data_IF_206575444387
#
_entry.id   IF_206575444387
#
_cell.length_a   1.000
_cell.length_b   1.000
_cell.length_c   1.000
_cell.angle_alpha   90.00
_cell.angle_beta   90.00
_cell.angle_gamma   90.00
#
_symmetry.space_group_name_H-M   'P 1'
#
loop_
_entity.id
_entity.type
_entity.pdbx_description
1 polymer ?
#
# COMPACT_ATOMS: atom_id res chain seq x y z
N UNK A 1 6.56 -0.36 10.55
CA UNK A 1 7.67 -0.69 9.81
C UNK A 1 7.19 -0.12 8.59
N UNK A 2 7.93 1.07 8.15
CA UNK A 2 8.00 1.91 6.50
C UNK A 2 9.32 1.35 5.83
N UNK A 3 8.93 1.17 4.11
CA UNK A 3 9.83 0.76 2.99
C UNK A 3 9.84 1.82 1.93
N UNK A 4 11.02 2.98 1.92
CA UNK A 4 11.30 3.84 1.38
C UNK A 4 11.77 3.73 0.27
N UNK A 5 11.24 3.19 -0.66
CA UNK A 5 11.86 2.86 -2.26
C UNK A 5 12.82 3.42 -3.10
N UNK A 6 12.45 4.27 -2.71
CA UNK A 6 13.86 5.61 -2.96
C UNK A 6 15.11 5.86 -2.41
N UNK A 7 15.26 5.07 -0.75
CA UNK A 7 16.41 4.63 -0.22
C UNK A 7 16.86 3.34 0.06
N UNK A 8 15.86 2.50 -0.48
CA UNK A 8 16.47 0.94 0.16
C UNK A 8 17.83 0.51 -0.95
N UNK A 9 18.54 -0.04 -0.11
CA UNK A 9 19.52 -0.36 -0.58
C UNK A 9 20.17 -1.89 -0.33
N UNK A 10 21.11 -2.44 -1.05
CA UNK A 10 21.08 -3.66 -0.56
C UNK A 10 19.69 -4.80 -0.80
N UNK A 11 18.38 -4.64 -0.73
CA UNK A 11 17.75 -4.87 -0.68
C UNK A 11 17.20 -6.31 -1.75
N UNK A 12 17.21 -7.42 -1.46
CA UNK A 12 16.83 -8.41 -2.57
C UNK A 12 15.29 -8.51 -2.19
N UNK A 13 14.44 -8.47 -3.03
CA UNK A 13 13.15 -9.17 -2.63
C UNK A 13 12.62 -10.08 -2.31
N UNK A 14 13.15 -11.06 -2.44
CA UNK A 14 12.97 -12.58 -2.20
C UNK A 14 12.62 -12.83 -0.25
N UNK A 15 11.22 -13.70 -0.17
CA UNK A 15 11.14 -13.53 0.96
C UNK A 15 11.67 -13.90 2.19
N UNK A 16 12.37 -14.90 2.25
CA UNK A 16 13.25 -15.13 2.75
C UNK A 16 14.81 -14.23 3.40
N UNK A 17 14.61 -12.97 2.53
CA UNK A 17 15.61 -11.66 2.68
C UNK A 17 14.34 -10.74 3.29
N UNK A 18 13.23 -10.54 3.24
CA UNK A 18 12.60 -9.97 3.48
C UNK A 18 12.06 -9.78 5.42
N UNK A 19 11.81 -11.66 5.21
CA UNK A 19 11.40 -12.13 6.95
C UNK A 19 12.86 -11.85 7.50
N UNK A 20 14.04 -11.83 7.40
CA UNK A 20 14.73 -11.85 7.72
C UNK A 20 15.49 -10.34 8.38
N UNK A 21 14.92 -9.47 7.40
CA UNK A 21 14.59 -8.04 8.11
C UNK A 21 13.74 -7.52 8.71
N UNK A 22 12.39 -7.92 8.64
CA UNK A 22 11.70 -7.64 9.39
C UNK A 22 11.59 -8.62 11.08
N UNK A 23 12.33 -9.75 11.16
CA UNK A 23 12.59 -10.56 12.12
C UNK A 23 13.44 -9.41 13.12
N UNK A 24 14.67 -8.94 12.25
CA UNK A 24 15.67 -8.30 13.22
C UNK A 24 15.17 -7.23 13.30
N UNK A 25 14.18 -6.11 12.85
CA UNK A 25 13.80 -4.96 13.69
C UNK A 25 12.90 -5.12 14.51
N UNK A 26 11.90 -6.36 14.80
CA UNK A 26 10.67 -6.42 15.65
C UNK A 26 11.94 -6.88 17.08
N UNK A 27 12.91 -7.37 17.14
CA UNK A 27 13.74 -7.88 17.78
C UNK A 27 14.09 -6.51 18.95
N UNK A 28 14.11 -5.42 17.75
CA UNK A 28 14.31 -4.08 18.87
C UNK A 28 13.09 -3.56 19.71
N UNK A 29 13.68 -2.43 20.72
CA UNK A 29 12.93 -2.02 21.35
C UNK A 29 11.70 -1.08 20.68
N UNK A 30 10.01 -1.05 20.46
CA UNK A 30 9.35 -0.35 20.04
C UNK A 30 10.04 1.26 20.08
N UNK A 31 9.83 1.80 18.95
CA UNK A 31 10.01 3.42 19.11
C UNK A 31 8.76 4.46 19.58
N UNK A 32 9.11 5.36 20.24
CA UNK A 32 8.43 6.24 20.72
C UNK A 32 7.06 6.47 19.63
N UNK A 33 5.74 6.70 19.93
CA UNK A 33 4.89 7.30 18.83
C UNK A 33 5.08 8.65 18.10
N UNK A 34 5.15 8.22 16.87
CA UNK A 34 5.62 9.55 16.10
C UNK A 34 7.35 9.77 15.85
N UNK A 35 8.11 8.71 16.51
CA UNK A 35 9.51 8.40 16.11
C UNK A 35 9.52 7.28 14.68
N UNK A 36 10.29 7.95 13.90
CA UNK A 36 10.60 6.80 13.37
C UNK A 36 12.60 6.76 13.25
N UNK A 37 12.62 5.27 13.50
CA UNK A 37 13.96 4.87 13.23
C UNK A 37 14.72 4.46 12.28
N UNK A 38 15.30 4.57 12.19
CA UNK A 38 16.40 3.87 10.52
C UNK A 38 16.98 2.27 10.56
N UNK A 39 16.07 1.34 10.78
CA UNK A 39 17.17 0.12 10.91
C UNK A 39 18.15 -0.75 9.80
N UNK A 40 18.00 -0.35 8.55
CA UNK A 40 18.79 -0.52 7.46
C UNK A 40 18.33 0.78 7.27
N UNK A 41 19.39 1.30 5.53
CA UNK A 41 18.51 1.62 4.39
C UNK A 41 17.45 2.02 3.82
N UNK A 42 16.73 3.35 4.08
CA UNK A 42 15.53 2.75 3.53
C UNK A 42 14.27 2.15 4.11
N UNK A 43 14.78 1.37 5.17
CA UNK A 43 14.07 0.87 6.39
C UNK A 43 13.73 1.29 7.91
N UNK A 44 12.48 1.70 8.09
CA UNK A 44 11.87 2.43 9.09
C UNK A 44 11.06 1.54 10.12
N UNK A 45 11.32 1.44 11.44
CA UNK A 45 10.57 1.49 12.61
C UNK A 45 9.62 2.65 13.82
N UNK A 46 8.42 2.23 13.87
CA UNK A 46 7.90 3.63 14.48
C UNK A 46 6.63 2.80 15.33
N UNK A 47 6.46 2.96 16.27
CA UNK A 47 5.28 2.82 17.34
C UNK A 47 3.69 3.65 16.62
N UNK A 48 3.32 3.07 17.20
CA UNK A 48 1.49 3.37 17.07
C UNK A 48 0.57 2.40 16.48
N UNK A 49 -0.50 3.33 16.00
CA UNK A 49 -1.85 2.44 15.41
C UNK A 49 -2.13 2.85 14.21
N UNK A 50 -3.03 1.80 13.12
CA UNK A 50 -3.04 2.22 11.88
C UNK A 50 -3.56 3.80 11.77
N UNK A 51 -4.45 4.16 12.20
CA UNK A 51 -4.84 5.51 12.56
C UNK A 51 -3.85 6.73 12.66
N UNK A 52 -2.77 6.51 13.52
CA UNK A 52 -1.18 7.08 13.54
C UNK A 52 -0.89 7.46 12.23
N UNK A 53 -0.59 6.12 11.44
CA UNK A 53 -0.40 5.82 10.65
C UNK A 53 -1.35 6.67 9.03
N UNK A 54 -2.26 6.61 9.20
CA UNK A 54 -3.08 7.27 8.07
C UNK A 54 -3.41 9.09 8.29
N UNK A 55 -2.63 9.64 9.63
CA UNK A 55 -2.72 11.14 9.62
C UNK A 55 -1.31 11.40 8.97
N UNK A 56 -0.43 10.51 9.10
CA UNK A 56 0.79 10.52 8.18
C UNK A 56 0.48 10.76 6.73
N UNK A 57 -0.19 10.02 6.36
CA UNK A 57 -0.25 9.99 4.75
C UNK A 57 -1.58 11.12 4.55
N UNK A 58 -2.25 11.86 5.32
CA UNK A 58 -3.44 12.89 5.26
C UNK A 58 -3.56 13.56 3.59
N UNK A 59 -2.08 13.90 3.35
CA UNK A 59 -2.31 14.20 1.60
C UNK A 59 -2.70 13.71 0.75
N UNK A 60 -2.68 12.11 0.71
CA UNK A 60 -2.78 11.09 -0.07
C UNK A 60 -4.56 10.67 -0.13
N UNK A 61 -5.10 10.76 -1.44
CA UNK A 61 -6.23 10.59 -1.55
C UNK A 61 -5.89 8.32 -1.41
N UNK A 62 -7.05 8.28 0.23
CA UNK A 62 -6.62 7.02 0.54
C UNK A 62 -7.65 6.27 -0.06
N UNK A 63 -7.47 5.12 -0.55
CA UNK A 63 -8.20 4.04 -1.44
C UNK A 63 -8.18 2.27 -0.35
N UNK A 64 -9.60 2.24 0.14
CA UNK A 64 -9.66 0.92 1.03
C UNK A 64 -9.95 -0.18 -0.27
N UNK A 65 -9.22 -1.34 -0.30
CA UNK A 65 -9.32 -2.15 -1.14
C UNK A 65 -10.70 -3.43 -0.69
N UNK A 66 -11.42 -3.37 -1.25
CA UNK A 66 -12.64 -4.75 -0.56
C UNK A 66 -13.35 -5.00 -1.67
N UNK A 67 -13.35 -6.35 -1.74
CA UNK A 67 -14.01 -6.61 -2.91
C UNK A 67 -15.46 -7.14 -3.01
N UNK A 68 -15.96 -6.48 -2.31
CA UNK A 68 -17.51 -6.17 -2.19
C UNK A 68 -18.02 -4.55 -2.52
N UNK A 69 -16.83 -4.05 -3.02
CA UNK A 69 -17.06 -2.59 -2.96
C UNK A 69 -17.10 -2.41 -4.64
N UNK A 70 -17.63 -0.66 -4.85
CA UNK A 70 -17.61 -0.40 -6.16
C UNK A 70 -16.00 -0.76 -7.35
N UNK A 71 -16.03 -0.90 -8.46
CA UNK A 71 -14.92 -1.04 -9.34
C UNK A 71 -14.11 -0.04 -8.92
N UNK A 72 -12.57 -0.75 -8.62
CA UNK A 72 -11.32 1.26 -8.52
C UNK A 72 -11.77 1.64 -9.66
N UNK A 73 -12.14 1.42 -11.13
CA UNK A 73 -11.93 1.85 -12.89
C UNK A 73 -13.69 2.18 -12.60
N UNK A 74 -13.52 3.40 -14.07
CA UNK A 74 -14.90 3.59 -14.41
C UNK A 74 -15.71 2.44 -15.10
N UNK A 75 -16.90 2.08 -15.07
CA UNK A 75 -17.29 1.25 -15.81
C UNK A 75 -16.85 0.94 -17.08
N UNK A 76 -16.58 2.40 -18.11
CA UNK A 76 -16.70 2.53 -18.92
C UNK A 76 -15.17 2.84 -19.96
N UNK A 77 -14.41 2.47 -18.77
CA UNK A 77 -13.06 3.00 -18.53
C UNK A 77 -12.06 1.76 -19.40
N UNK A 78 -11.27 2.35 -20.57
CA UNK A 78 -10.66 0.95 -21.21
C UNK A 78 -8.71 1.78 -20.76
N UNK A 79 -8.20 0.35 -20.82
CA UNK A 79 -6.61 0.40 -21.47
C UNK A 79 -6.44 1.68 -21.89
N UNK A 80 -5.65 2.28 -21.96
CA UNK A 80 -5.23 3.86 -23.11
C UNK A 80 -4.21 3.11 -24.13
N UNK A 81 -4.28 2.65 -25.08
CA UNK A 81 -3.25 2.39 -26.74
C UNK A 81 -2.38 3.19 -26.15
N UNK A 82 -2.04 4.26 -25.00
CA UNK A 82 -0.78 4.79 -24.88
C UNK A 82 -0.30 4.87 -23.44
N UNK A 83 0.18 4.32 -22.58
CA UNK A 83 0.21 4.60 -21.00
C UNK A 83 0.34 5.51 -20.76
N UNK A 84 -0.15 6.43 -20.37
CA UNK A 84 -0.53 7.79 -19.41
C UNK A 84 -0.52 7.93 -17.91
N UNK A 85 0.80 7.65 -17.18
CA UNK A 85 0.65 7.41 -15.66
C UNK A 85 -0.09 8.34 -15.06
N UNK A 86 -0.62 7.79 -13.85
CA UNK A 86 -1.90 8.26 -13.11
C UNK A 86 -0.72 9.60 -12.20
N UNK A 87 -1.06 11.20 -11.99
CA UNK A 87 -0.91 11.78 -11.34
C UNK A 87 -1.36 12.02 -10.52
N UNK A 88 -0.86 12.30 -8.82
CA UNK A 88 -1.38 12.06 -7.74
C UNK A 88 -0.86 11.04 -6.96
N UNK A 89 -1.15 11.61 -5.08
CA UNK A 89 -0.52 10.67 -4.10
C UNK A 89 -1.52 9.98 -4.03
N UNK A 90 -1.98 8.41 -4.15
CA UNK A 90 -2.55 7.69 -3.67
C UNK A 90 -2.01 6.73 -2.24
N UNK A 91 -3.13 6.34 -1.47
CA UNK A 91 -2.06 5.24 -0.50
C UNK A 91 -3.63 4.09 -0.27
N UNK A 92 -3.07 2.91 -0.66
CA UNK A 92 -3.98 2.05 -0.77
C UNK A 92 -3.81 1.34 0.80
N UNK A 93 -5.26 1.06 1.50
CA UNK A 93 -5.10 0.48 2.63
C UNK A 93 -5.51 -1.11 1.89
N UNK A 94 -4.87 -2.16 2.48
CA UNK A 94 -5.09 -3.60 1.63
C UNK A 94 -4.82 -4.41 3.31
N UNK A 95 -5.73 -5.34 3.57
CA UNK A 95 -5.61 -6.22 4.86
C UNK A 95 -5.21 -7.98 4.38
N UNK A 96 -4.87 -8.51 4.86
CA UNK A 96 -4.09 -9.83 5.22
C UNK A 96 -5.26 -11.00 4.46
N UNK A 97 -5.75 -11.62 5.23
CA UNK A 97 -6.78 -12.59 4.82
C UNK A 97 -8.34 -12.37 5.40
N UNK A 98 -8.37 -11.48 6.27
CA UNK A 98 -9.50 -11.03 6.87
C UNK A 98 -9.45 -9.78 6.54
N UNK A 99 -11.12 -9.63 6.75
CA UNK A 99 -11.79 -7.98 6.05
C UNK A 99 -10.51 -6.78 6.92
N UNK A 100 -10.23 -5.79 6.69
CA UNK A 100 -10.11 -4.81 7.05
C UNK A 100 -10.73 -3.85 7.67
N UNK A 101 -10.90 -4.20 9.22
CA UNK A 101 -11.64 -2.92 10.56
C UNK A 101 -11.87 -1.58 10.47
N UNK A 102 -12.04 -1.01 9.39
CA UNK A 102 -11.81 0.34 9.45
C UNK A 102 -12.38 1.07 8.51
N UNK A 103 -13.27 2.43 8.39
CA UNK A 103 -14.02 2.75 7.85
C UNK A 103 -13.33 3.89 7.02
N UNK A 104 -12.21 3.82 7.00
CA UNK A 104 -11.01 5.17 6.41
C UNK A 104 -11.45 4.74 5.10
N UNK A 105 -10.85 5.87 4.32
CA UNK A 105 -10.60 5.58 2.73
C UNK A 105 -11.72 5.50 2.39
N UNK A 106 -11.46 5.53 0.66
CA UNK A 106 -12.99 5.21 -0.47
C UNK A 106 -12.88 3.91 -0.54
N UNK A 107 -13.80 2.86 -0.16
CA UNK A 107 -13.62 1.55 -0.63
C UNK A 107 -13.92 1.57 -2.46
N UNK A 108 -12.88 0.60 -2.71
CA UNK A 108 -12.69 0.28 -3.65
C UNK A 108 -12.54 -1.26 -4.42
N UNK A 109 -13.06 -2.34 -5.20
CA UNK A 109 -12.79 -3.42 -5.94
C UNK A 109 -12.32 -3.77 -6.81
N UNK A 110 -11.05 -4.26 -7.01
CA UNK A 110 -10.18 -4.95 -8.07
C UNK A 110 -10.62 -5.74 -8.69
N UNK A 111 -11.98 -6.40 -8.16
CA UNK A 111 -12.02 -7.97 -8.82
C UNK A 111 -13.67 -8.34 -7.65
N UNK A 112 -13.73 -9.27 -8.51
CA UNK A 112 -15.65 -9.86 -7.44
C UNK A 112 -15.14 -10.86 -6.94
N UNK A 113 -13.54 -11.06 -6.47
CA UNK A 113 -13.40 -12.61 -5.54
C UNK A 113 -11.81 -11.60 -4.75
N UNK A 114 -11.74 -12.77 -4.10
CA UNK A 114 -11.11 -12.23 -2.79
C UNK A 114 -9.45 -12.62 -3.58
N UNK A 115 -8.29 -11.32 -3.85
CA UNK A 115 -7.41 -11.32 -4.61
C UNK A 115 -6.30 -11.40 -2.84
N UNK A 116 -5.01 -12.32 -3.49
CA UNK A 116 -3.85 -12.14 -2.49
C UNK A 116 -3.07 -11.01 -2.57
N UNK A 117 -2.84 -10.32 -1.45
CA UNK A 117 -2.44 -8.96 -1.12
C UNK A 117 -1.21 -8.67 -2.65
N UNK A 118 -0.45 -9.34 -2.70
CA UNK A 118 0.34 -8.87 -3.33
C UNK A 118 -0.17 -8.26 -4.92
N UNK A 119 -0.80 -9.58 -5.55
CA UNK A 119 -1.66 -9.57 -6.90
C UNK A 119 -2.52 -8.37 -6.63
N UNK A 120 -3.23 -7.90 -5.51
CA UNK A 120 -3.52 -6.57 -5.37
C UNK A 120 -2.87 -5.49 -5.58
N UNK A 121 -1.78 -5.38 -4.81
CA UNK A 121 -0.60 -4.19 -5.68
C UNK A 121 -0.46 -4.48 -6.97
N UNK A 122 -0.22 -5.53 -7.59
CA UNK A 122 0.25 -5.90 -8.79
C UNK A 122 -1.05 -4.98 -10.15
N UNK A 123 -1.74 -5.26 -9.60
CA UNK A 123 -3.11 -4.92 -10.46
C UNK A 123 -3.14 -3.20 -10.52
N UNK A 124 -2.84 -2.78 -9.00
CA UNK A 124 -3.05 -1.35 -8.90
C UNK A 124 -2.02 -0.75 -9.38
N UNK A 125 -0.53 -0.94 -9.62
CA UNK A 125 0.22 -0.63 -10.15
C UNK A 125 -0.32 -0.51 -11.64
N UNK A 126 -0.47 -1.80 -12.25
CA UNK A 126 -0.67 -2.00 -13.57
C UNK A 126 -1.99 -0.59 -13.59
N UNK A 127 -2.78 -0.22 -12.93
CA UNK A 127 -3.77 0.83 -13.51
C UNK A 127 -3.12 2.48 -13.25
N UNK A 128 -2.52 2.28 -12.49
CA UNK A 128 -1.60 3.77 -12.34
C UNK A 128 -1.04 3.92 -13.51
N UNK A 129 -0.01 3.06 -13.98
CA UNK A 129 0.94 3.06 -15.01
C UNK A 129 0.15 3.04 -16.29
N UNK A 130 -0.66 2.39 -16.50
CA UNK A 130 -1.32 2.79 -17.83
C UNK A 130 -2.24 4.05 -18.12
N UNK A 131 -2.58 4.60 -16.82
CA UNK A 131 -3.33 5.64 -16.72
C UNK A 131 -5.29 5.39 -17.10
N UNK A 132 -5.48 4.42 -16.66
CA UNK A 132 -7.00 4.06 -16.16
C UNK A 132 -7.46 4.62 -15.40
N UNK A 133 -8.38 5.37 -16.09
CA UNK A 133 -9.12 6.79 -15.21
C UNK A 133 -10.47 5.91 -14.40
N UNK A 134 -9.98 6.17 -13.09
CA UNK A 134 -9.60 5.89 -11.48
C UNK A 134 -11.63 5.80 -11.44
N UNK A 135 -11.90 5.52 -10.50
CA UNK A 135 -13.72 6.32 -10.27
C UNK A 135 -13.24 6.48 -8.30
N UNK A 136 -12.39 7.44 -8.05
CA UNK A 136 -11.88 8.06 -6.74
C UNK A 136 -12.49 9.67 -6.49
#
# INVERSE_FOLDING_TARGET
>A
LKFVGSELRGFHAEERSVAGLIAKVIREPLPAIGHWIERTPGLYDGGGSLSHTLAEWKDCITVRLDADAQRLWNVNSTIPMQSTPTDGSIAFLLSDDQPLDTDQGIPRSLGSTWLQGHHAIAICHFLLDEGVELNL
#
